data_IF_765342479256
#
_entry.id   IF_765342479256
#
_cell.length_a   1.000
_cell.length_b   1.000
_cell.length_c   1.000
_cell.angle_alpha   90.00
_cell.angle_beta   90.00
_cell.angle_gamma   90.00
#
_symmetry.space_group_name_H-M   'P 1'
#
loop_
_entity.id
_entity.type
_entity.pdbx_description
1 polymer ?
#
# COMPACT_ATOMS: atom_id res chain seq x y z
N UNK A 1 -70.73 -29.23 -14.33
CA UNK A 1 -69.06 -27.87 -14.53
C UNK A 1 -68.58 -27.89 -13.08
N UNK A 2 -67.56 -28.46 -13.29
CA UNK A 2 -66.26 -28.71 -12.27
C UNK A 2 -66.03 -27.39 -11.86
N UNK A 3 -65.71 -27.07 -9.88
CA UNK A 3 -64.44 -26.28 -9.88
C UNK A 3 -63.83 -26.71 -9.34
N UNK A 4 -61.96 -25.79 -9.46
CA UNK A 4 -60.82 -26.59 -9.77
C UNK A 4 -60.50 -26.16 -8.02
N UNK A 5 -59.75 -27.19 -7.45
CA UNK A 5 -58.77 -26.61 -5.86
C UNK A 5 -57.70 -25.18 -5.88
N UNK A 6 -57.88 -24.69 -4.95
CA UNK A 6 -57.28 -23.49 -4.78
C UNK A 6 -56.24 -24.13 -4.01
N UNK A 7 -55.08 -24.31 -4.91
CA UNK A 7 -54.14 -25.02 -4.45
C UNK A 7 -52.69 -24.15 -3.70
N UNK A 8 -52.82 -23.93 -2.64
CA UNK A 8 -51.34 -23.66 -1.73
C UNK A 8 -50.52 -22.30 -2.83
N UNK A 9 -50.58 -21.36 -1.67
CA UNK A 9 -49.36 -20.39 -2.20
C UNK A 9 -48.90 -20.45 -0.46
N UNK A 10 -48.04 -20.67 -0.12
CA UNK A 10 -46.71 -19.86 1.06
C UNK A 10 -45.89 -21.49 0.91
N UNK A 11 -44.61 -21.95 1.01
CA UNK A 11 -43.73 -20.80 1.51
C UNK A 11 -42.58 -20.37 0.33
N UNK A 12 -42.40 -18.98 0.01
CA UNK A 12 -41.32 -18.71 -0.89
C UNK A 12 -40.29 -17.91 0.07
N UNK A 13 -40.81 -17.57 1.40
CA UNK A 13 -39.91 -16.75 2.60
C UNK A 13 -38.88 -17.34 3.08
N UNK A 14 -38.47 -18.46 2.51
CA UNK A 14 -37.38 -19.17 3.70
C UNK A 14 -35.90 -19.41 2.90
N UNK A 15 -36.03 -19.03 1.77
CA UNK A 15 -34.69 -18.60 0.53
C UNK A 15 -33.60 -17.69 0.83
N UNK A 16 -34.19 -16.54 1.53
CA UNK A 16 -32.96 -15.17 2.09
C UNK A 16 -32.47 -15.36 3.10
N UNK A 17 -32.33 -16.55 3.59
CA UNK A 17 -31.23 -16.40 4.46
C UNK A 17 -30.02 -17.19 4.25
N UNK A 18 -29.15 -16.70 3.37
CA UNK A 18 -27.73 -17.34 3.81
C UNK A 18 -26.93 -16.26 2.68
N UNK A 19 -26.34 -15.41 3.87
CA UNK A 19 -25.56 -13.97 2.88
C UNK A 19 -25.55 -13.09 4.20
N UNK A 20 -25.65 -13.56 5.39
CA UNK A 20 -25.03 -12.38 6.19
C UNK A 20 -23.91 -11.81 5.72
N UNK A 21 -23.84 -11.00 4.97
CA UNK A 21 -22.68 -10.01 4.96
C UNK A 21 -21.93 -9.58 6.53
N UNK A 22 -20.88 -10.05 6.59
CA UNK A 22 -20.28 -10.13 8.02
C UNK A 22 -19.63 -8.93 8.09
N UNK A 23 -20.54 -7.90 9.08
CA UNK A 23 -20.57 -6.57 9.21
C UNK A 23 -18.79 -6.57 9.47
N UNK A 24 -18.20 -5.82 8.79
CA UNK A 24 -16.63 -6.03 9.33
C UNK A 24 -16.35 -5.41 10.36
N UNK A 25 -15.94 -6.76 11.64
CA UNK A 25 -15.01 -5.57 12.73
C UNK A 25 -14.50 -4.52 12.79
N UNK A 26 -15.11 -3.52 13.51
CA UNK A 26 -14.55 -2.26 13.74
C UNK A 26 -13.09 -2.55 14.26
N UNK A 27 -12.17 -1.48 13.27
CA UNK A 27 -10.56 -1.56 13.98
C UNK A 27 -10.86 -1.18 15.49
N UNK A 28 -9.85 -2.17 16.30
CA UNK A 28 -9.42 -1.58 17.80
C UNK A 28 -8.30 -0.96 17.56
N UNK A 29 -8.33 0.30 17.29
CA UNK A 29 -7.53 1.13 17.30
C UNK A 29 -6.72 1.57 18.60
N UNK A 30 -7.06 1.30 19.70
CA UNK A 30 -6.41 1.12 21.26
C UNK A 30 -5.49 -0.31 21.34
N UNK A 31 -5.66 -1.43 21.01
CA UNK A 31 -5.25 -2.51 20.54
C UNK A 31 -3.69 -2.17 19.32
N UNK A 32 -4.26 -1.86 18.66
CA UNK A 32 -3.09 -1.58 17.04
C UNK A 32 -2.02 -0.70 17.96
N UNK A 33 -2.39 0.65 18.51
CA UNK A 33 -1.80 1.64 19.03
C UNK A 33 -0.20 1.08 19.68
N UNK A 34 -0.35 -0.24 20.42
CA UNK A 34 0.52 -0.71 21.38
C UNK A 34 1.29 -2.11 21.26
N UNK A 35 0.58 -2.80 20.39
CA UNK A 35 1.32 -3.91 19.36
C UNK A 35 1.61 -3.84 17.97
N UNK A 36 2.86 -4.26 17.28
CA UNK A 36 2.92 -4.54 16.07
C UNK A 36 2.22 -4.97 15.21
N UNK A 37 2.03 -4.78 13.71
CA UNK A 37 0.98 -5.07 12.61
C UNK A 37 0.62 -6.95 12.82
N UNK A 38 1.94 -7.34 13.46
CA UNK A 38 1.28 -9.03 12.99
C UNK A 38 0.71 -9.66 14.20
N UNK A 39 1.55 -8.61 15.62
CA UNK A 39 0.59 -9.03 16.60
C UNK A 39 -1.11 -8.90 16.56
N UNK A 40 -1.22 -7.79 16.29
CA UNK A 40 -2.46 -7.07 15.91
C UNK A 40 -2.81 -8.23 15.24
N UNK A 41 -2.90 -8.58 14.03
CA UNK A 41 -3.41 -9.39 13.19
C UNK A 41 -3.63 -10.67 13.82
N UNK A 42 -2.84 -11.28 14.67
CA UNK A 42 -3.21 -12.58 15.44
C UNK A 42 -3.71 -12.25 16.62
N UNK A 43 -4.25 -11.38 17.30
CA UNK A 43 -5.35 -10.85 17.77
C UNK A 43 -7.09 -10.92 17.60
N UNK A 44 -6.67 -10.19 16.29
CA UNK A 44 -7.74 -9.61 15.70
C UNK A 44 -8.35 -10.49 14.71
N UNK A 45 -7.87 -11.55 13.98
CA UNK A 45 -8.37 -12.63 13.23
C UNK A 45 -8.97 -13.62 13.67
N UNK A 46 -10.11 -14.14 13.99
CA UNK A 46 -10.72 -14.59 14.76
C UNK A 46 -10.40 -16.16 14.05
N UNK A 47 -10.52 -16.20 12.34
CA UNK A 47 -10.42 -16.97 11.43
C UNK A 47 -9.33 -16.97 10.20
N UNK A 48 -8.40 -17.32 9.97
CA UNK A 48 -7.51 -16.79 8.70
C UNK A 48 -8.22 -17.03 7.44
N UNK A 49 -8.22 -15.80 6.85
CA UNK A 49 -8.71 -16.25 5.42
C UNK A 49 -7.71 -14.27 4.88
N UNK A 50 -7.47 -14.76 3.29
CA UNK A 50 -7.12 -13.09 2.72
C UNK A 50 -7.78 -11.91 3.26
N UNK A 51 -8.83 -11.82 2.89
CA UNK A 51 -9.62 -11.12 3.17
C UNK A 51 -9.43 -10.15 4.78
N UNK A 52 -9.77 -11.28 5.80
CA UNK A 52 -9.12 -10.81 7.05
C UNK A 52 -7.95 -10.51 7.51
N UNK A 53 -6.77 -10.93 6.77
CA UNK A 53 -5.39 -10.46 6.79
C UNK A 53 -4.87 -8.84 5.97
N UNK A 54 -5.84 -8.49 5.15
CA UNK A 54 -5.94 -7.45 4.27
C UNK A 54 -6.86 -6.49 5.45
N UNK A 55 -7.86 -6.53 5.89
CA UNK A 55 -8.48 -5.88 6.28
C UNK A 55 -7.91 -5.30 8.05
N UNK A 56 -6.75 -6.54 8.74
CA UNK A 56 -6.14 -6.38 9.76
C UNK A 56 -5.17 -5.64 9.21
N UNK A 57 -4.53 -5.55 8.27
CA UNK A 57 -3.35 -5.01 7.94
C UNK A 57 -4.21 -3.43 7.32
N UNK A 58 -4.76 -3.40 6.85
CA UNK A 58 -5.42 -1.88 6.44
C UNK A 58 -6.01 -1.25 7.71
N UNK A 59 -6.57 -1.85 8.63
CA UNK A 59 -7.64 -1.01 10.04
C UNK A 59 -5.87 -0.79 10.67
N UNK A 60 -4.93 -1.79 10.79
CA UNK A 60 -3.43 -1.59 11.94
C UNK A 60 -3.05 -0.05 11.39
N UNK A 61 -2.79 -0.20 9.84
CA UNK A 61 -2.38 0.94 9.65
C UNK A 61 -3.43 2.68 9.43
N UNK A 62 -4.22 2.40 9.17
CA UNK A 62 -5.53 3.44 9.79
C UNK A 62 -5.08 3.92 11.07
N UNK A 63 -5.16 3.06 12.02
CA UNK A 63 -5.28 3.37 13.59
C UNK A 63 -3.59 4.06 13.67
N UNK A 64 -2.23 3.57 13.01
CA UNK A 64 -1.26 4.06 13.25
C UNK A 64 -1.31 5.79 12.73
N UNK A 65 -1.95 5.69 11.33
CA UNK A 65 -1.88 6.92 10.66
C UNK A 65 -2.73 8.41 11.66
N UNK A 66 -3.44 7.61 12.10
CA UNK A 66 -4.50 8.60 12.90
C UNK A 66 -3.59 8.90 14.02
N UNK A 67 -3.22 7.88 14.43
CA UNK A 67 -1.88 8.26 16.17
C UNK A 67 -0.89 9.25 15.21
N UNK A 68 -0.11 9.09 14.66
CA UNK A 68 0.48 10.06 13.73
C UNK A 68 0.46 11.72 13.82
N UNK A 69 -1.19 11.23 12.91
CA UNK A 69 -1.81 12.70 13.07
C UNK A 69 -1.83 13.70 13.93
N UNK A 70 -2.15 12.77 14.99
CA UNK A 70 -2.89 13.33 16.10
C UNK A 70 -1.65 13.77 17.24
N UNK A 71 -0.56 13.09 17.14
CA UNK A 71 0.86 13.08 17.84
C UNK A 71 1.47 14.73 16.93
N UNK A 72 1.52 15.21 15.97
CA UNK A 72 1.64 16.13 14.90
C UNK A 72 0.92 17.22 15.15
N UNK A 73 -0.13 17.15 16.02
CA UNK A 73 -0.94 18.03 15.87
C UNK A 73 -0.44 19.87 16.47
N UNK A 74 0.46 19.68 17.22
CA UNK A 74 1.39 20.61 17.21
C UNK A 74 2.38 21.56 16.17
N UNK A 75 2.23 20.49 14.94
CA UNK A 75 3.64 21.27 13.80
C UNK A 75 2.75 20.79 12.37
N UNK A 76 1.96 21.59 12.00
CA UNK A 76 0.74 21.29 11.06
C UNK A 76 1.57 21.32 10.06
N UNK A 77 2.69 22.02 9.26
CA UNK A 77 3.33 21.61 8.50
C UNK A 77 3.96 20.07 8.10
N UNK A 78 4.55 19.92 9.23
CA UNK A 78 4.92 18.44 8.98
C UNK A 78 3.82 17.58 9.20
N UNK A 79 2.64 17.41 10.18
CA UNK A 79 1.62 16.68 9.81
C UNK A 79 1.14 16.78 8.24
N UNK A 80 1.08 18.04 7.39
CA UNK A 80 0.47 17.73 6.18
C UNK A 80 1.56 16.90 5.02
N UNK A 81 2.97 17.51 5.24
CA UNK A 81 3.71 16.69 4.63
C UNK A 81 3.79 15.19 4.73
N UNK A 82 3.68 14.71 5.83
CA UNK A 82 3.45 13.46 6.03
C UNK A 82 2.27 12.86 5.51
N UNK A 83 1.00 13.41 5.72
CA UNK A 83 -0.27 13.36 5.14
C UNK A 83 -0.22 13.12 3.52
N UNK A 84 0.60 13.81 2.93
CA UNK A 84 0.97 13.71 1.74
C UNK A 84 1.64 12.66 1.24
N UNK A 85 2.70 12.34 1.90
CA UNK A 85 4.21 11.20 1.53
C UNK A 85 3.22 10.05 1.69
N UNK A 86 2.25 9.85 3.04
CA UNK A 86 1.34 8.77 2.99
C UNK A 86 0.51 8.27 1.75
N UNK A 87 0.14 9.61 1.41
CA UNK A 87 -0.69 9.19 0.01
C UNK A 87 0.29 8.90 -0.84
N UNK A 88 0.99 9.57 -1.31
CA UNK A 88 2.01 9.33 -2.29
C UNK A 88 2.74 7.75 -2.03
N UNK A 89 2.85 7.16 -0.69
CA UNK A 89 3.53 6.18 -0.29
C UNK A 89 2.62 4.83 -0.95
N UNK A 90 1.23 4.90 -0.55
CA UNK A 90 0.02 4.51 -1.32
C UNK A 90 -0.04 3.42 -2.31
N UNK A 91 -0.48 5.00 -3.25
CA UNK A 91 -0.28 5.29 -4.47
C UNK A 91 0.72 4.41 -5.28
N UNK A 92 2.02 4.85 -5.24
CA UNK A 92 3.31 3.78 -5.30
C UNK A 92 3.34 2.42 -5.25
N UNK A 93 2.56 1.85 -4.20
CA UNK A 93 2.30 0.44 -3.76
C UNK A 93 1.40 0.04 -4.79
N UNK A 94 -0.24 0.50 -4.96
CA UNK A 94 -0.85 0.42 -5.78
C UNK A 94 -0.68 0.12 -7.27
N UNK A 95 0.59 0.84 -7.37
CA UNK A 95 1.02 1.11 -9.23
C UNK A 95 2.13 0.01 -8.86
N UNK A 96 2.99 -0.20 -7.94
CA UNK A 96 4.12 -1.49 -8.55
C UNK A 96 3.00 -2.95 -8.63
N UNK A 97 2.08 -2.95 -7.36
CA UNK A 97 0.63 -3.87 -7.74
C UNK A 97 0.59 -4.70 -9.04
N UNK A 98 -0.08 -3.22 -9.52
CA UNK A 98 -0.94 -3.12 -11.58
C UNK A 98 0.10 -3.55 -12.20
N UNK A 99 1.53 -2.87 -12.05
CA UNK A 99 2.61 -3.31 -12.55
C UNK A 99 2.88 -4.78 -12.89
N UNK A 100 3.28 -5.08 -11.76
CA UNK A 100 3.18 -6.98 -11.40
C UNK A 100 2.09 -7.58 -11.96
N UNK A 101 0.85 -7.24 -11.52
CA UNK A 101 0.02 -7.85 -12.06
C UNK A 101 -0.80 -8.56 -14.10
N UNK A 102 0.23 -6.53 -14.08
CA UNK A 102 0.14 -7.25 -15.37
C UNK A 102 1.29 -8.02 -16.44
N UNK A 103 2.58 -8.02 -15.42
CA UNK A 103 3.97 -8.53 -15.98
C UNK A 103 3.35 -10.16 -15.78
N UNK A 104 2.54 -10.62 -14.60
CA UNK A 104 2.54 -11.53 -14.35
C UNK A 104 1.65 -12.68 -15.17
N UNK A 105 0.43 -11.95 -15.90
CA UNK A 105 -0.86 -12.14 -15.72
C UNK A 105 -2.04 -12.19 -15.25
N UNK A 106 -1.87 -11.67 -13.82
CA UNK A 106 -2.99 -11.56 -13.12
C UNK A 106 -2.60 -12.03 -11.90
N UNK A 107 -3.68 -12.54 -11.05
CA UNK A 107 -3.95 -13.27 -9.72
C UNK A 107 -4.32 -11.98 -8.85
N UNK A 108 -4.76 -13.04 -7.66
CA UNK A 108 -4.92 -11.91 -6.47
C UNK A 108 -4.21 -11.60 -5.55
N UNK A 109 -2.84 -12.80 -5.45
CA UNK A 109 -1.52 -11.62 -4.89
C UNK A 109 -1.18 -10.49 -5.08
N UNK A 110 -1.32 -10.07 -6.35
CA UNK A 110 -0.92 -8.61 -5.89
C UNK A 110 -1.86 -7.78 -5.87
N UNK A 111 -2.80 -7.95 -5.57
CA UNK A 111 -3.92 -7.06 -4.81
C UNK A 111 -4.01 -7.27 -3.30
N UNK A 112 -3.49 -8.26 -2.69
CA UNK A 112 -3.50 -8.69 -1.07
C UNK A 112 -2.23 -8.30 -0.74
N UNK A 113 -1.33 -8.04 -1.60
CA UNK A 113 0.06 -7.46 -1.56
C UNK A 113 0.26 -5.82 -0.96
N UNK A 114 -0.76 -5.11 -1.34
CA UNK A 114 -1.03 -3.95 -1.42
C UNK A 114 -1.91 -3.60 0.25
N UNK A 115 -2.93 -3.73 1.08
CA UNK A 115 -2.96 -3.57 2.23
C UNK A 115 -1.99 -4.25 3.15
N UNK A 116 -1.38 -5.21 3.05
CA UNK A 116 -0.39 -6.21 3.50
C UNK A 116 0.90 -4.90 3.87
N UNK A 117 1.34 -4.09 2.64
CA UNK A 117 2.09 -3.18 2.52
C UNK A 117 2.07 -1.96 3.12
N UNK A 118 0.98 -1.73 3.75
CA UNK A 118 0.89 -0.13 4.78
C UNK A 118 1.09 -0.17 6.24
N UNK A 119 1.16 -1.80 6.47
CA UNK A 119 1.99 -1.67 8.24
C UNK A 119 3.40 -1.12 7.90
N UNK A 120 4.67 -1.70 7.03
CA UNK A 120 5.70 -1.11 7.20
C UNK A 120 6.08 0.45 6.40
N UNK A 121 5.02 1.04 5.83
CA UNK A 121 4.75 2.35 5.68
C UNK A 121 4.33 2.92 6.83
N UNK A 122 3.52 2.78 7.27
CA UNK A 122 3.00 3.56 8.81
C UNK A 122 4.23 3.23 9.49
N UNK A 123 5.08 2.85 9.62
CA UNK A 123 6.11 2.34 10.49
C UNK A 123 7.48 3.44 10.34
N UNK A 124 7.53 3.35 8.87
CA UNK A 124 8.24 3.80 8.46
C UNK A 124 8.01 5.67 7.97
N UNK A 125 6.54 6.00 7.75
CA UNK A 125 6.68 7.44 8.48
C UNK A 125 6.29 7.90 9.69
N UNK A 126 5.99 7.04 10.68
CA UNK A 126 6.00 7.46 12.08
C UNK A 126 8.08 7.72 12.42
N UNK A 127 8.87 6.79 12.18
CA UNK A 127 10.11 7.30 12.00
C UNK A 127 10.91 8.20 11.03
N UNK A 128 10.12 8.31 10.25
CA UNK A 128 10.07 9.73 9.28
C UNK A 128 10.07 10.93 9.82
N UNK A 129 8.44 10.56 10.24
CA UNK A 129 8.12 12.02 11.29
C UNK A 129 9.11 12.19 12.62
N UNK A 130 9.30 11.10 13.54
CA UNK A 130 10.29 11.00 14.35
C UNK A 130 11.87 11.84 14.36
N UNK A 131 12.17 11.18 13.08
CA UNK A 131 13.56 12.01 12.82
C UNK A 131 13.52 13.87 12.40
N UNK A 132 12.29 14.38 11.66
CA UNK A 132 12.04 15.28 11.11
C UNK A 132 12.08 16.18 12.01
N UNK A 133 11.49 15.75 13.69
CA UNK A 133 10.85 17.01 14.21
C UNK A 133 12.33 16.65 15.66
N UNK A 134 13.20 16.20 15.15
CA UNK A 134 14.18 15.88 16.24
C UNK A 134 15.68 16.63 15.33
N UNK A 135 16.53 16.95 15.96
CA UNK A 135 18.06 17.65 15.87
C UNK A 135 18.67 16.18 15.19
N UNK A 136 18.25 15.26 15.43
CA UNK A 136 19.07 13.93 14.53
C UNK A 136 18.83 13.53 13.31
N UNK A 137 17.25 14.52 13.01
CA UNK A 137 16.84 13.75 11.82
C UNK A 137 17.70 15.04 10.63
N UNK A 138 18.20 16.66 11.41
CA UNK A 138 18.88 17.28 10.37
C UNK A 138 20.15 16.88 10.07
N UNK A 139 20.68 16.10 10.57
CA UNK A 139 22.31 15.45 10.95
C UNK A 139 22.75 15.38 9.38
N UNK A 140 23.65 15.81 8.82
CA UNK A 140 24.38 15.17 7.51
C UNK A 140 25.52 14.51 7.65
N UNK A 141 24.96 13.50 6.71
CA UNK A 141 26.32 12.76 6.77
C UNK A 141 27.27 12.73 5.10
N UNK A 142 28.17 12.04 5.23
CA UNK A 142 28.57 11.59 3.68
C UNK A 142 27.93 9.91 3.28
N UNK A 143 27.32 9.19 4.64
CA UNK A 143 26.37 8.21 4.09
C UNK A 143 25.19 8.27 4.07
N UNK A 144 24.32 9.12 4.59
CA UNK A 144 23.00 9.98 4.54
C UNK A 144 22.59 10.58 2.98
N UNK A 145 23.41 11.21 2.31
CA UNK A 145 24.01 11.93 0.67
C UNK A 145 24.39 10.58 0.39
N UNK A 146 25.05 9.98 0.12
CA UNK A 146 25.05 8.29 -0.62
C UNK A 146 23.66 7.53 -1.05
N UNK A 147 23.38 7.49 0.33
CA UNK A 147 22.04 6.51 0.22
C UNK A 147 20.77 7.45 -0.29
N UNK A 148 20.66 9.00 -0.09
CA UNK A 148 19.81 9.20 -1.23
C UNK A 148 20.00 9.13 -2.70
N UNK A 149 21.61 9.36 -2.99
CA UNK A 149 22.22 9.23 -4.42
C UNK A 149 21.48 8.16 -4.86
N UNK A 150 22.15 6.86 -4.36
CA UNK A 150 21.75 5.42 -4.45
C UNK A 150 20.32 5.09 -4.98
N UNK A 151 19.28 5.56 -4.08
CA UNK A 151 17.61 5.61 -3.72
C UNK A 151 17.75 6.25 -5.26
N UNK A 152 17.88 7.34 -5.84
CA UNK A 152 17.44 7.92 -6.86
C UNK A 152 18.52 6.84 -8.06
N UNK A 153 19.26 6.54 -7.95
CA UNK A 153 19.97 5.85 -9.34
C UNK A 153 19.19 4.54 -9.54
N UNK A 154 19.08 3.63 -8.41
CA UNK A 154 17.90 2.53 -8.09
C UNK A 154 16.46 2.47 -8.73
N UNK A 155 15.95 3.91 -8.35
CA UNK A 155 14.72 4.13 -9.04
C UNK A 155 14.67 4.80 -10.21
N UNK A 156 15.50 5.11 -10.82
CA UNK A 156 15.99 5.38 -12.35
C UNK A 156 16.23 4.44 -13.47
N UNK A 157 17.14 3.22 -12.38
CA UNK A 157 16.91 1.49 -13.16
C UNK A 157 16.14 1.15 -13.11
N UNK A 158 15.08 0.99 -12.10
CA UNK A 158 13.81 0.30 -12.07
C UNK A 158 12.82 0.52 -13.07
N UNK A 159 11.99 1.94 -13.39
CA UNK A 159 11.97 2.35 -14.32
C UNK A 159 12.61 1.98 -15.35
N UNK A 160 13.82 2.49 -15.83
CA UNK A 160 14.48 1.89 -16.79
C UNK A 160 13.95 0.78 -17.41
N UNK A 161 13.97 -0.61 -16.30
CA UNK A 161 13.63 -2.18 -16.61
C UNK A 161 12.22 -1.97 -16.93
N UNK A 162 11.32 -1.51 -16.22
CA UNK A 162 9.81 -1.23 -16.42
C UNK A 162 9.59 -0.89 -17.96
N UNK A 163 10.65 -0.23 -18.50
CA UNK A 163 10.07 0.68 -19.82
C UNK A 163 10.24 -0.21 -20.81
N UNK A 164 11.31 -1.51 -20.49
CA UNK A 164 12.19 -2.09 -21.35
C UNK A 164 11.46 -3.21 -21.66
N UNK A 165 10.62 -3.46 -20.46
CA UNK A 165 9.50 -4.67 -20.45
C UNK A 165 8.64 -4.72 -21.60
N UNK A 166 8.89 -6.38 -22.41
CA UNK A 166 7.89 -6.21 -23.77
C UNK A 166 7.58 -7.77 -22.93
N UNK A 167 6.00 -8.30 -23.78
CA UNK A 167 5.69 -9.58 -22.96
C UNK A 167 6.55 -10.57 -23.90
N UNK A 168 7.06 -11.63 -24.05
CA UNK A 168 7.84 -12.69 -24.26
C UNK A 168 6.46 -13.11 -25.75
N UNK A 169 6.87 -13.73 -26.82
CA UNK A 169 6.11 -14.47 -27.70
C UNK A 169 5.07 -15.60 -27.25
N UNK A 170 5.57 -16.04 -25.95
CA UNK A 170 4.70 -17.47 -25.18
C UNK A 170 4.06 -16.42 -24.00
N UNK A 171 4.17 -15.30 -23.69
CA UNK A 171 3.76 -14.92 -22.90
C UNK A 171 2.00 -14.61 -23.16
N UNK A 172 0.71 -15.51 -22.89
CA UNK A 172 -0.12 -14.81 -23.37
C UNK A 172 -1.13 -14.42 -22.09
N UNK A 173 -0.51 -13.27 -21.75
CA UNK A 173 -1.23 -12.19 -21.09
C UNK A 173 -2.10 -11.61 -21.96
N UNK A 174 -3.73 -11.71 -21.17
CA UNK A 174 -4.62 -10.95 -22.08
C UNK A 174 -4.45 -9.62 -20.99
N UNK A 175 -3.77 -9.29 -20.12
CA UNK A 175 -3.84 -8.04 -19.37
C UNK A 175 -2.68 -6.97 -20.21
N UNK A 176 -2.08 -7.57 -20.67
CA UNK A 176 -1.02 -6.08 -21.58
C UNK A 176 -1.56 -5.72 -22.12
N UNK A 177 -1.68 -4.30 -22.31
CA UNK A 177 -2.08 -3.00 -23.08
C UNK A 177 -0.88 -2.10 -23.36
N UNK A 178 -0.09 -2.30 -24.45
CA UNK A 178 0.85 -1.37 -24.36
C UNK A 178 1.15 0.05 -24.04
N UNK A 179 -0.36 0.84 -24.49
CA UNK A 179 -0.48 1.84 -23.68
C UNK A 179 -0.79 2.25 -22.32
N UNK A 180 -1.86 1.57 -21.93
CA UNK A 180 -1.93 1.19 -20.49
C UNK A 180 -0.72 0.90 -19.97
N UNK A 181 0.19 0.44 -19.97
CA UNK A 181 1.73 -0.05 -19.27
C UNK A 181 2.72 0.79 -19.73
N UNK A 182 2.11 1.93 -20.97
CA UNK A 182 3.39 3.12 -20.65
C UNK A 182 2.54 4.08 -19.70
N UNK A 183 1.50 4.56 -19.46
CA UNK A 183 0.72 4.92 -18.82
C UNK A 183 1.13 4.83 -17.45
N UNK A 184 0.97 3.47 -16.59
CA UNK A 184 1.15 3.48 -15.69
C UNK A 184 2.80 3.35 -15.44
N UNK A 185 3.58 3.28 -16.09
CA UNK A 185 5.00 3.42 -15.88
C UNK A 185 5.64 5.16 -16.06
N UNK A 186 4.55 5.89 -16.70
CA UNK A 186 4.79 7.34 -16.71
C UNK A 186 4.36 8.01 -15.45
N UNK A 187 3.26 7.30 -14.72
CA UNK A 187 2.48 7.76 -13.63
C UNK A 187 3.40 7.20 -12.46
N UNK A 188 4.00 6.64 -12.47
CA UNK A 188 4.79 5.98 -11.32
C UNK A 188 5.99 6.57 -11.28
N UNK A 189 6.32 7.01 -12.72
CA UNK A 189 8.15 7.92 -12.66
C UNK A 189 7.46 8.82 -12.31
N UNK A 190 6.19 9.70 -12.74
CA UNK A 190 6.07 11.05 -12.39
C UNK A 190 5.92 11.52 -10.29
N UNK A 191 4.96 10.09 -10.12
CA UNK A 191 5.04 9.91 -8.40
C UNK A 191 6.53 10.29 -8.03
N UNK A 192 6.98 9.01 -8.26
CA UNK A 192 8.20 8.84 -7.22
C UNK A 192 9.55 10.66 -7.43
N UNK A 193 8.84 11.22 -8.94
CA UNK A 193 9.88 12.73 -8.80
C UNK A 193 9.22 13.56 -7.79
N UNK A 194 7.35 13.12 -7.23
CA UNK A 194 6.71 14.01 -6.53
C UNK A 194 7.07 13.52 -5.11
N UNK A 195 7.64 12.10 -4.75
CA UNK A 195 8.19 11.95 -3.51
C UNK A 195 9.37 12.35 -3.19
N UNK A 196 10.33 12.50 -4.18
CA UNK A 196 11.57 12.96 -4.39
C UNK A 196 11.31 14.49 -3.98
N UNK A 197 10.83 15.26 -4.38
CA UNK A 197 10.13 16.82 -4.65
C UNK A 197 9.18 16.90 -2.92
N UNK A 198 8.98 16.07 -2.64
CA UNK A 198 8.52 16.45 -1.11
C UNK A 198 9.50 15.75 -0.09
N UNK A 199 10.41 15.10 -0.42
CA UNK A 199 11.36 14.70 1.01
C UNK A 199 12.66 15.62 0.47
N UNK A 200 12.77 16.21 -0.12
CA UNK A 200 13.79 17.23 -0.53
C UNK A 200 15.01 16.63 -1.13
N UNK A 201 16.09 17.10 -1.10
CA UNK A 201 17.67 16.42 -1.78
C UNK A 201 18.55 16.40 -0.62
N UNK A 202 18.37 16.60 0.39
CA UNK A 202 19.24 16.98 1.47
C UNK A 202 19.90 15.97 1.96
N UNK A 203 21.77 15.75 2.00
CA UNK A 203 21.79 14.88 2.65
C UNK A 203 21.64 14.37 4.20
N UNK A 204 20.79 14.55 4.94
CA UNK A 204 20.17 14.41 6.59
C UNK A 204 19.90 12.79 6.31
N UNK A 205 19.55 12.86 7.66
CA UNK A 205 18.98 11.67 8.32
C UNK A 205 17.39 11.11 7.88
N UNK A 206 16.78 12.35 7.58
CA UNK A 206 15.05 12.29 7.88
C UNK A 206 15.18 11.97 6.08
N UNK A 207 15.77 13.00 5.45
CA UNK A 207 15.82 12.73 4.06
C UNK A 207 16.19 11.14 3.33
N UNK A 208 17.54 10.77 4.01
CA UNK A 208 18.04 9.59 4.01
C UNK A 208 16.79 8.15 4.18
N UNK A 209 16.00 8.20 4.88
CA UNK A 209 15.08 7.21 5.69
C UNK A 209 13.88 7.61 4.56
N UNK A 210 12.99 8.43 4.14
CA UNK A 210 12.36 9.05 3.29
C UNK A 210 12.20 8.55 2.18
N UNK A 211 13.51 8.04 1.52
CA UNK A 211 14.06 8.19 0.19
C UNK A 211 13.93 6.34 0.01
N UNK A 212 13.87 5.51 1.29
CA UNK A 212 13.96 4.15 0.84
C UNK A 212 12.36 3.42 0.76
N UNK A 213 11.57 4.31 0.38
CA UNK A 213 10.56 4.30 -0.15
C UNK A 213 10.96 3.58 -2.10
N UNK A 214 11.61 4.32 -2.40
CA UNK A 214 12.12 4.28 -3.65
C UNK A 214 13.24 2.77 -4.18
N UNK A 215 13.42 2.43 -2.99
CA UNK A 215 14.54 0.75 -3.39
C UNK A 215 13.99 -0.47 -2.66
N UNK A 216 12.78 -0.10 -1.52
CA UNK A 216 12.16 -1.04 -1.30
C UNK A 216 11.11 -1.47 -2.16
N UNK A 217 11.10 -1.86 -3.00
CA UNK A 217 9.65 -2.03 -4.12
C UNK A 217 9.21 -3.29 -3.47
N UNK A 218 7.68 -3.56 -3.84
CA UNK A 218 6.90 -4.63 -3.63
C UNK A 218 7.18 -5.79 -4.25
N UNK A 219 7.46 -5.51 -5.56
CA UNK A 219 7.63 -6.43 -6.34
C UNK A 219 8.91 -6.19 -7.38
N UNK A 220 9.85 -7.12 -7.72
CA UNK A 220 10.84 -6.60 -8.70
C UNK A 220 10.25 -6.02 -10.14
N UNK A 221 11.45 -5.61 -10.51
CA UNK A 221 10.71 -4.67 -12.04
C UNK A 221 10.97 -5.82 -13.50
N UNK A 222 11.71 -7.07 -13.32
CA UNK A 222 12.03 -8.43 -13.73
C UNK A 222 11.63 -9.73 -12.85
N UNK A 223 11.10 -10.99 -12.89
CA UNK A 223 11.70 -11.71 -12.82
C UNK A 223 13.04 -12.14 -12.30
N UNK A 224 13.17 -12.24 -11.71
CA UNK A 224 14.54 -13.10 -11.15
C UNK A 224 14.77 -14.85 -11.76
#
# INVERSE_FOLDING_TARGET
MTPAPLRLLLPLAALLVLGAARAQTPANCPLANVVDADSYGLLTIEQWSEADQDNASYHWAECRAAKLQASLAGMPQLRARMATLRGQFREMRDLESELAGIRAGGGTLYAHAIPRSFAPLEEQLASLAALARSSLGARTGGQYARTVQDARQNNAEYIRTLRAYKPGPNETYGLYDPKEWTRMVNRYETLSRAIMLTLGSRGDAATALGYSILVNQVFPAKEE
#
